data_IF_506067034489
#
_entry.id   IF_506067034489
#
_cell.length_a   1.000
_cell.length_b   1.000
_cell.length_c   1.000
_cell.angle_alpha   90.00
_cell.angle_beta   90.00
_cell.angle_gamma   90.00
#
_symmetry.space_group_name_H-M   'P 1'
#
loop_
_entity.id
_entity.type
_entity.pdbx_description
1 polymer ?
#
# COMPACT_ATOMS: atom_id res chain seq x y z
N UNK A 1 -6.49 -20.32 -12.63
CA UNK A 1 -5.67 -20.52 -12.03
C UNK A 1 -5.53 -19.32 -10.39
N UNK A 2 -6.03 -20.50 -9.08
CA UNK A 2 -5.97 -19.31 -8.08
C UNK A 2 -4.42 -19.23 -7.46
N UNK A 3 -4.53 -18.11 -6.64
CA UNK A 3 -2.98 -17.64 -5.92
C UNK A 3 -3.15 -18.65 -4.97
N UNK A 4 -2.17 -19.48 -4.79
CA UNK A 4 -1.61 -19.82 -2.83
C UNK A 4 -1.48 -18.96 -1.99
N UNK A 5 -2.48 -18.75 -1.18
CA UNK A 5 -2.07 -17.85 0.07
C UNK A 5 -2.48 -18.81 1.32
N UNK A 6 -1.14 -18.47 2.09
CA UNK A 6 -0.57 -18.94 3.35
C UNK A 6 -0.78 -17.67 4.23
N UNK A 7 -1.41 -18.17 5.74
CA UNK A 7 -1.80 -17.33 6.74
C UNK A 7 -0.07 -17.70 7.59
N UNK A 8 0.28 -16.25 7.81
CA UNK A 8 1.54 -16.72 8.76
C UNK A 8 1.38 -15.93 10.53
N UNK A 9 1.50 -16.97 11.04
CA UNK A 9 1.18 -16.68 12.98
C UNK A 9 2.60 -16.04 13.30
N UNK A 10 3.51 -15.23 12.78
CA UNK A 10 4.16 -14.64 13.65
C UNK A 10 3.96 -12.92 13.88
N UNK A 11 4.80 -12.81 15.05
CA UNK A 11 4.37 -11.63 15.51
C UNK A 11 5.29 -10.99 14.79
N UNK A 12 5.29 -9.70 13.74
CA UNK A 12 6.01 -8.95 13.39
C UNK A 12 5.58 -7.39 13.12
N UNK A 13 6.50 -6.50 13.04
CA UNK A 13 5.94 -5.01 12.37
C UNK A 13 6.02 -5.64 11.04
N UNK A 14 4.89 -4.42 10.20
CA UNK A 14 4.87 -4.67 9.13
C UNK A 14 6.37 -4.92 7.94
N UNK A 15 7.38 -3.86 8.14
CA UNK A 15 8.60 -3.84 7.51
C UNK A 15 9.12 -5.50 7.80
N UNK A 16 9.20 -5.91 8.58
CA UNK A 16 9.58 -7.57 8.90
C UNK A 16 8.54 -8.47 8.08
N UNK A 17 7.55 -8.27 8.54
CA UNK A 17 6.40 -9.27 7.97
C UNK A 17 6.66 -9.16 6.31
N UNK A 18 6.59 -8.12 5.84
CA UNK A 18 6.96 -7.67 4.18
C UNK A 18 8.75 -8.89 3.96
N UNK A 19 9.20 -8.41 4.49
CA UNK A 19 10.77 -8.83 4.81
C UNK A 19 10.89 -10.48 4.55
N UNK A 20 9.90 -10.92 6.11
CA UNK A 20 10.06 -12.61 5.94
C UNK A 20 9.25 -13.19 5.05
N UNK A 21 7.87 -12.40 4.34
CA UNK A 21 6.99 -12.87 2.94
C UNK A 21 8.04 -12.68 2.04
N UNK A 22 8.79 -12.40 2.19
CA UNK A 22 9.90 -12.06 0.67
C UNK A 22 10.75 -12.97 0.48
N UNK A 23 11.24 -13.61 1.63
CA UNK A 23 12.64 -14.38 2.42
C UNK A 23 11.89 -15.95 2.04
N UNK A 24 10.69 -15.80 2.60
CA UNK A 24 10.30 -17.37 3.15
C UNK A 24 9.12 -17.48 2.00
N UNK A 25 8.15 -16.74 1.71
CA UNK A 25 6.99 -16.90 1.03
C UNK A 25 7.53 -15.88 -0.53
N UNK A 26 6.26 -15.44 -0.93
CA UNK A 26 6.35 -14.53 -2.22
C UNK A 26 6.50 -13.19 -1.76
N UNK A 27 5.44 -13.02 -1.31
CA UNK A 27 5.46 -11.45 -1.02
C UNK A 27 4.22 -11.30 0.07
N UNK A 28 4.10 -10.21 0.53
CA UNK A 28 2.33 -9.62 1.19
C UNK A 28 1.29 -9.57 0.24
N UNK A 29 0.47 -10.59 0.59
CA UNK A 29 -1.24 -10.35 0.29
C UNK A 29 -1.74 -9.00 -0.53
N UNK A 30 -1.75 -8.64 -1.38
CA UNK A 30 -2.61 -8.04 -1.82
C UNK A 30 -4.09 -8.58 -2.47
N UNK A 31 -5.19 -7.69 -1.83
CA UNK A 31 -6.51 -8.21 -1.96
C UNK A 31 -7.07 -7.38 -2.97
N UNK A 32 -7.71 -8.22 -3.93
CA UNK A 32 -7.87 -7.76 -5.15
C UNK A 32 -9.37 -7.91 -4.97
N UNK A 33 -10.32 -7.97 -4.56
CA UNK A 33 -11.78 -8.20 -4.54
C UNK A 33 -12.26 -8.71 -3.07
N UNK A 34 -13.35 -9.04 -3.30
CA UNK A 34 -14.58 -9.47 -2.32
C UNK A 34 -14.55 -11.52 -2.07
N UNK A 35 -13.81 -11.97 -3.46
CA UNK A 35 -13.33 -13.36 -3.22
C UNK A 35 -11.95 -13.59 -2.58
N UNK A 36 -11.14 -12.73 -2.72
CA UNK A 36 -10.30 -13.23 -2.13
C UNK A 36 -10.44 -12.81 -0.30
N UNK A 37 -11.15 -11.78 -0.37
CA UNK A 37 -11.55 -11.80 1.22
C UNK A 37 -12.50 -12.53 1.82
N UNK A 38 -13.45 -13.49 1.46
CA UNK A 38 -13.88 -14.46 1.70
C UNK A 38 -12.83 -15.65 2.15
N UNK A 39 -12.03 -15.83 1.20
CA UNK A 39 -11.12 -16.83 1.56
C UNK A 39 -10.01 -16.79 2.45
N UNK A 40 -9.79 -15.11 2.70
CA UNK A 40 -9.32 -15.08 4.30
C UNK A 40 -9.79 -15.40 5.22
N UNK A 41 -11.03 -14.58 5.16
CA UNK A 41 -12.08 -14.88 6.25
C UNK A 41 -12.14 -16.24 7.00
N UNK A 42 -11.76 -17.35 6.23
CA UNK A 42 -12.32 -18.95 6.04
C UNK A 42 -10.65 -19.00 6.57
N UNK A 43 -10.16 -18.53 5.92
CA UNK A 43 -8.62 -19.15 6.69
C UNK A 43 -8.39 -18.90 8.02
N UNK A 44 -8.54 -17.07 8.31
CA UNK A 44 -8.50 -16.44 9.72
C UNK A 44 -9.45 -17.36 10.32
N UNK A 45 -10.55 -17.86 10.72
CA UNK A 45 -11.04 -18.16 11.13
C UNK A 45 -10.99 -20.00 11.89
N UNK A 46 -9.83 -20.41 11.00
CA UNK A 46 -9.42 -22.59 11.17
C UNK A 46 -7.87 -21.51 11.43
N UNK A 47 -7.63 -20.85 11.36
CA UNK A 47 -6.34 -20.64 12.57
C UNK A 47 -6.02 -21.17 13.70
N UNK A 48 -4.73 -21.94 13.59
CA UNK A 48 -4.58 -22.74 15.00
C UNK A 48 -3.77 -21.98 16.11
N UNK A 49 -3.18 -20.70 15.62
CA UNK A 49 -2.08 -19.98 16.52
C UNK A 49 -3.03 -18.57 17.30
N UNK A 50 -2.65 -18.32 18.23
CA UNK A 50 -3.22 -17.06 18.73
C UNK A 50 -3.36 -15.89 17.75
N UNK A 51 -3.73 -14.82 17.05
CA UNK A 51 -4.00 -14.01 16.07
C UNK A 51 -4.00 -12.79 16.62
N UNK A 52 -3.79 -11.92 15.60
CA UNK A 52 -3.61 -10.32 16.06
C UNK A 52 -5.00 -9.67 16.17
N UNK A 53 -5.52 -8.65 16.70
CA UNK A 53 -6.45 -7.95 16.20
C UNK A 53 -6.62 -7.73 14.18
N UNK A 54 -5.06 -7.64 13.69
CA UNK A 54 -4.50 -6.37 12.58
C UNK A 54 -4.13 -8.40 11.67
N UNK A 55 -4.19 -7.79 10.67
CA UNK A 55 -3.10 -8.94 9.57
C UNK A 55 -2.53 -7.67 8.39
N UNK A 56 -1.12 -8.13 8.29
CA UNK A 56 -0.24 -7.27 7.09
C UNK A 56 -0.81 -7.59 6.15
N UNK A 57 -1.51 -6.59 5.07
CA UNK A 57 -1.14 -7.04 3.95
C UNK A 57 -0.58 -6.34 2.86
N UNK A 58 -0.26 -6.13 1.89
CA UNK A 58 0.39 -5.47 0.73
C UNK A 58 -0.54 -4.69 0.05
N UNK A 59 -0.44 -3.54 -0.37
CA UNK A 59 -1.07 -2.10 -0.84
C UNK A 59 -0.90 -2.45 -2.31
N UNK A 60 -0.97 -3.56 -2.91
CA UNK A 60 -0.94 -3.43 -4.03
C UNK A 60 -1.79 -3.58 -5.24
N UNK A 61 -2.78 -3.17 -4.95
CA UNK A 61 -4.19 -3.36 -5.82
C UNK A 61 -4.90 -1.49 -5.69
N UNK A 62 -5.73 -2.15 -6.77
CA UNK A 62 -6.27 -0.56 -7.20
C UNK A 62 -5.94 0.19 -8.24
N UNK A 63 -6.18 1.59 -8.74
CA UNK A 63 -5.14 2.74 -9.68
C UNK A 63 -4.63 4.23 -9.06
N UNK A 64 -3.29 4.00 -8.59
CA UNK A 64 -2.73 4.81 -8.82
C UNK A 64 -2.79 5.92 -9.61
N UNK A 65 -3.15 7.41 -8.55
CA UNK A 65 -3.01 8.68 -9.85
C UNK A 65 -2.22 9.32 -8.94
N UNK A 66 -1.58 10.42 -9.74
CA UNK A 66 -1.42 11.61 -9.27
C UNK A 66 -1.54 13.04 -10.15
N UNK A 67 -1.06 14.27 -9.47
CA UNK A 67 -1.22 15.58 -10.16
C UNK A 67 -0.42 15.57 -11.55
N UNK A 68 0.47 15.23 -11.18
CA UNK A 68 1.71 15.49 -12.73
C UNK A 68 2.39 14.50 -12.57
N UNK A 69 3.21 13.64 -13.63
CA UNK A 69 4.24 13.07 -13.97
C UNK A 69 5.29 13.32 -13.92
N UNK A 70 6.72 13.17 -13.39
CA UNK A 70 7.67 13.48 -13.16
C UNK A 70 8.40 12.09 -14.16
N UNK A 71 9.24 12.85 -15.17
CA UNK A 71 10.06 11.11 -15.70
C UNK A 71 10.49 10.29 -14.78
N UNK A 72 10.49 8.99 -15.26
CA UNK A 72 10.38 7.35 -14.49
C UNK A 72 9.75 7.95 -13.05
N UNK A 73 8.73 8.80 -12.50
CA UNK A 73 8.08 8.76 -11.11
C UNK A 73 6.84 8.82 -11.69
N UNK A 74 6.28 7.83 -11.58
CA UNK A 74 4.77 7.58 -12.19
C UNK A 74 3.81 6.95 -10.78
N UNK A 75 2.83 7.25 -10.71
CA UNK A 75 2.30 7.16 -9.41
C UNK A 75 1.84 5.57 -9.06
N UNK A 76 2.19 4.41 -10.18
CA UNK A 76 1.77 3.29 -9.33
C UNK A 76 3.04 2.52 -8.85
N UNK A 77 3.99 3.33 -9.05
CA UNK A 77 5.88 3.37 -8.36
C UNK A 77 5.42 3.46 -6.90
N UNK A 78 4.35 3.66 -6.48
CA UNK A 78 4.29 3.62 -5.01
C UNK A 78 3.55 2.60 -4.21
N UNK A 79 2.69 1.90 -5.55
CA UNK A 79 1.73 0.45 -4.99
C UNK A 79 2.76 -0.61 -5.76
N UNK A 80 3.46 -0.74 -6.62
CA UNK A 80 4.81 -1.60 -7.04
C UNK A 80 5.31 -2.91 -5.80
N UNK A 81 5.24 -2.51 -4.66
CA UNK A 81 5.47 -2.95 -3.71
C UNK A 81 7.27 -3.25 -4.13
N UNK A 82 7.53 -2.44 -4.45
CA UNK A 82 9.64 -1.82 -4.66
C UNK A 82 9.42 -1.09 -3.31
N UNK A 83 10.41 -0.87 -2.53
CA UNK A 83 10.40 0.19 -1.43
C UNK A 83 11.87 0.46 -1.62
N UNK A 84 12.33 0.58 -2.53
CA UNK A 84 13.61 1.12 -3.15
C UNK A 84 14.06 2.70 -2.73
N UNK A 85 14.68 2.99 -2.34
CA UNK A 85 14.47 4.29 -1.76
C UNK A 85 15.40 5.24 -2.91
N UNK A 86 16.09 4.83 -3.77
CA UNK A 86 16.75 5.57 -5.00
C UNK A 86 15.95 5.40 -5.87
N UNK A 87 15.73 7.16 -6.62
CA UNK A 87 14.98 7.66 -7.29
C UNK A 87 15.45 6.56 -9.02
N UNK A 88 16.21 6.69 -8.68
CA UNK A 88 17.36 6.09 -10.55
C UNK A 88 17.11 4.69 -10.11
N UNK A 89 16.79 4.16 -9.63
CA UNK A 89 15.83 2.41 -9.67
C UNK A 89 14.46 2.32 -10.00
N UNK A 90 13.90 3.21 -10.15
CA UNK A 90 12.04 3.28 -10.91
C UNK A 90 11.37 2.98 -10.37
N UNK A 91 11.19 2.58 -8.74
CA UNK A 91 10.55 2.53 -8.07
C UNK A 91 9.68 3.26 -7.39
N UNK A 92 10.53 5.00 -7.40
CA UNK A 92 9.73 6.16 -6.44
C UNK A 92 8.48 6.68 -7.38
N UNK A 93 7.46 7.36 -6.43
CA UNK A 93 7.08 8.35 -7.27
C UNK A 93 7.48 9.59 -7.00
N UNK A 94 7.11 10.44 -8.46
CA UNK A 94 7.50 12.15 -8.58
C UNK A 94 6.77 12.76 -8.93
N UNK A 95 6.20 13.87 -8.73
CA UNK A 95 5.11 15.06 -8.88
C UNK A 95 6.69 16.20 -9.49
N UNK A 96 6.02 16.71 -10.95
CA UNK A 96 6.16 17.99 -10.76
C UNK A 96 6.57 18.59 -9.96
N UNK A 97 7.07 19.94 -9.83
CA UNK A 97 7.28 21.61 -8.82
C UNK A 97 5.51 21.67 -8.79
N UNK A 98 4.76 21.91 -8.43
CA UNK A 98 3.64 22.30 -7.70
C UNK A 98 3.56 22.78 -6.86
N UNK A 99 2.43 23.46 -6.54
CA UNK A 99 1.69 24.36 -5.00
C UNK A 99 1.12 23.32 -4.16
N UNK A 100 0.05 22.46 -4.82
CA UNK A 100 -0.60 21.07 -3.78
C UNK A 100 -0.60 20.25 -4.76
N UNK A 101 0.92 19.90 -4.99
CA UNK A 101 0.51 18.19 -5.58
C UNK A 101 0.15 17.19 -4.44
N UNK A 102 -0.47 16.00 -5.31
CA UNK A 102 -0.99 15.38 -4.20
C UNK A 102 -1.00 14.00 -5.14
N UNK A 103 -0.84 12.72 -4.76
CA UNK A 103 -1.23 11.14 -5.18
C UNK A 103 -2.30 10.23 -4.59
N UNK A 104 -2.86 9.64 -5.14
CA UNK A 104 -4.21 9.00 -4.80
C UNK A 104 -4.20 7.41 -4.98
N UNK A 105 -4.54 6.76 -4.24
CA UNK A 105 -5.07 5.04 -4.48
C UNK A 105 -6.55 4.86 -4.91
N UNK A 106 -6.90 4.69 -5.84
CA UNK A 106 -8.14 3.90 -5.82
C UNK A 106 -8.51 2.53 -5.37
N UNK A 107 -8.62 1.87 -3.88
CA UNK A 107 -8.69 1.27 -3.82
C UNK A 107 -10.35 0.09 -4.67
N UNK A 108 -9.89 -1.05 -4.92
CA UNK A 108 -10.94 -1.69 -5.79
C UNK A 108 -12.65 -2.27 -5.16
N UNK A 109 -12.54 -2.13 -3.85
CA UNK A 109 -13.91 -1.85 -2.76
C UNK A 109 -13.69 -1.13 -1.33
N UNK A 110 -14.54 -1.14 -0.99
CA UNK A 110 -14.33 -0.36 0.74
C UNK A 110 -13.45 -1.10 1.32
N UNK A 111 -12.30 -0.56 2.03
CA UNK A 111 -12.12 -1.37 2.86
C UNK A 111 -11.74 -0.54 4.54
N UNK A 112 -11.39 -1.33 5.28
CA UNK A 112 -11.14 -0.57 6.93
C UNK A 112 -9.80 -0.71 6.80
N UNK A 113 -9.21 0.86 6.49
CA UNK A 113 -7.94 0.88 6.44
C UNK A 113 -7.99 1.35 7.91
N UNK A 114 -6.40 0.87 8.40
CA UNK A 114 -6.04 0.42 10.35
C UNK A 114 -4.56 0.99 10.23
N UNK A 115 -3.65 1.03 8.78
CA UNK A 115 -2.40 1.39 9.34
C UNK A 115 -1.96 1.74 7.70
N UNK A 116 -1.44 3.17 7.87
CA UNK A 116 -0.66 3.24 6.34
C UNK A 116 0.81 3.66 6.44
N UNK A 117 1.74 2.89 6.13
CA UNK A 117 3.06 3.06 6.08
C UNK A 117 3.72 3.95 4.85
N UNK A 118 4.57 4.99 5.25
CA UNK A 118 4.77 5.63 3.75
C UNK A 118 6.34 5.53 3.34
N UNK A 119 7.08 5.25 2.75
CA UNK A 119 8.02 4.70 2.73
C UNK A 119 9.03 5.73 1.73
N UNK A 120 10.01 7.01 2.34
CA UNK A 120 10.33 8.04 1.65
C UNK A 120 11.84 7.84 1.04
N UNK A 121 12.45 8.69 0.06
CA UNK A 121 13.33 8.63 -0.72
C UNK A 121 14.37 9.01 -0.05
N UNK A 122 15.86 8.53 -0.20
CA UNK A 122 17.32 8.37 0.65
C UNK A 122 17.21 9.75 0.11
N UNK A 123 17.05 10.69 -0.95
CA UNK A 123 17.59 12.16 -1.26
C UNK A 123 16.46 12.75 -1.25
N UNK A 124 16.47 14.27 -1.12
CA UNK A 124 15.42 14.80 -1.53
C UNK A 124 14.02 14.67 -0.30
N UNK A 125 14.35 13.74 0.72
CA UNK A 125 13.27 13.92 1.55
C UNK A 125 12.42 14.32 2.69
N UNK A 126 12.87 15.56 2.39
CA UNK A 126 12.05 16.90 2.71
C UNK A 126 11.02 17.35 1.88
N UNK A 127 10.69 16.61 0.39
CA UNK A 127 9.55 16.87 -0.34
C UNK A 127 8.15 16.33 0.72
N UNK A 128 8.29 15.37 1.35
CA UNK A 128 7.66 14.72 1.80
C UNK A 128 7.10 15.71 3.26
N UNK A 129 7.91 16.61 3.53
CA UNK A 129 7.65 17.18 4.87
C UNK A 129 6.01 17.52 5.07
N UNK A 130 5.24 17.92 5.97
CA UNK A 130 3.47 18.43 6.10
C UNK A 130 3.21 17.21 4.76
N UNK A 131 3.57 16.13 4.73
CA UNK A 131 2.64 15.16 4.31
C UNK A 131 1.40 15.06 5.14
N UNK A 132 0.41 15.41 4.37
CA UNK A 132 -1.44 15.43 5.35
C UNK A 132 -1.79 13.78 4.16
N UNK A 133 -2.32 12.54 5.14
CA UNK A 133 -2.95 11.29 4.30
C UNK A 133 -4.68 11.54 5.32
N UNK A 134 -5.25 11.62 3.66
CA UNK A 134 -6.64 11.65 4.16
C UNK A 134 -7.42 10.33 3.39
N UNK A 135 -8.37 9.82 3.91
CA UNK A 135 -9.15 8.61 4.24
C UNK A 135 -10.64 8.49 3.69
N UNK A 136 -11.31 8.34 2.47
CA UNK A 136 -12.60 8.62 2.60
C UNK A 136 -12.92 7.87 1.08
N UNK A 137 -14.64 8.00 0.88
CA UNK A 137 -15.09 7.62 -0.67
C UNK A 137 -15.29 8.24 -1.32
N UNK A 138 -14.82 9.91 -1.17
CA UNK A 138 -15.10 10.88 -1.83
C UNK A 138 -13.82 11.39 -2.95
N UNK A 139 -14.83 11.38 -4.55
CA UNK A 139 -13.36 11.58 -5.33
C UNK A 139 -13.90 13.23 -5.84
N UNK A 140 -14.61 14.00 -4.73
CA UNK A 140 -14.65 15.57 -5.35
C UNK A 140 -13.29 15.87 -5.17
N UNK A 141 -12.82 17.08 -6.04
CA UNK A 141 -11.35 17.35 -5.90
C UNK A 141 -10.05 16.75 -5.54
N UNK A 142 -10.59 15.75 -6.34
CA UNK A 142 -9.41 14.33 -6.24
C UNK A 142 -9.44 13.97 -4.93
N UNK A 143 -10.24 13.69 -4.56
CA UNK A 143 -10.19 13.10 -2.85
C UNK A 143 -9.55 14.38 -1.85
N UNK A 144 -9.35 15.14 -2.41
CA UNK A 144 -8.70 16.06 -1.48
C UNK A 144 -9.41 16.69 -0.09
N UNK A 145 -11.05 16.27 -0.24
CA UNK A 145 -11.86 16.84 0.65
C UNK A 145 -11.61 15.89 1.50
N UNK A 146 -11.48 14.38 1.59
CA UNK A 146 -12.10 13.56 2.41
C UNK A 146 -11.38 13.84 3.57
N UNK A 147 -12.60 13.15 4.73
CA UNK A 147 -12.06 13.18 6.21
C UNK A 147 -10.10 13.16 6.58
N UNK A 148 -9.64 13.89 7.49
CA UNK A 148 -8.09 13.54 8.20
C UNK A 148 -8.55 12.30 9.29
#
# INVERSE_FOLDING_TARGET
MGRNITLVGKRLCWSDALLYCRDFHWDLLSIRGPEEQEIIDEMVSRANFPLTSHLWVGLRSGTATQSSNYPNGLAENAIDGNSDPEYTHGSCTVTDYQDKPWWRLQLPGVYRVLEIEVTNRNRDKDRLNGLEILIGNSMVNNGNDNPR
#
